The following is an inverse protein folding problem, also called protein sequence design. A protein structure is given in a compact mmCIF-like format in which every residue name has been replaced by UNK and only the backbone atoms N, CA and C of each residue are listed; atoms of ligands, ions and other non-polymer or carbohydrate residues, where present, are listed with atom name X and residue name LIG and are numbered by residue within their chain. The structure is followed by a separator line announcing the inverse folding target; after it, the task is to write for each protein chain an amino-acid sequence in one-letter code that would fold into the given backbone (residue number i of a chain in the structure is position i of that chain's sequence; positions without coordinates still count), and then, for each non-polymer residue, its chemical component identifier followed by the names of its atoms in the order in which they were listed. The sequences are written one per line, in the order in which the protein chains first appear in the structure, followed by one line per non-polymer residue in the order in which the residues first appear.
data_IF_291009934473
#
_entry.id   IF_291009934473
#
_cell.length_a   1.000
_cell.length_b   1.000
_cell.length_c   1.000
_cell.angle_alpha   90.00
_cell.angle_beta   90.00
_cell.angle_gamma   90.00
#
_symmetry.space_group_name_H-M   'P 1'
#
loop_
_entity.id
_entity.type
_entity.pdbx_description
1 polymer ?
#
# COMPACT_ATOMS: atom_id res chain seq x y z
N UNK A 1 11.73 -17.97 18.69
CA UNK A 1 12.25 -17.21 17.70
C UNK A 1 11.68 -15.96 17.66
N UNK A 2 11.96 -14.68 17.50
CA UNK A 2 11.85 -13.23 16.80
C UNK A 2 11.84 -13.53 15.65
N UNK A 3 10.32 -13.31 15.08
CA UNK A 3 10.29 -12.91 13.56
C UNK A 3 11.09 -11.25 13.13
N UNK A 4 11.95 -11.56 12.13
CA UNK A 4 12.59 -10.96 11.50
C UNK A 4 12.33 -10.26 10.10
N UNK A 5 12.01 -9.58 9.66
CA UNK A 5 12.74 -9.30 8.12
C UNK A 5 13.34 -8.58 7.82
N UNK A 6 13.83 -8.07 6.45
CA UNK A 6 14.04 -7.27 6.24
C UNK A 6 13.83 -5.63 6.06
N UNK A 7 12.89 -5.85 5.53
CA UNK A 7 11.89 -4.42 4.94
C UNK A 7 10.27 -4.51 5.53
N UNK A 8 10.45 -3.60 6.35
CA UNK A 8 8.58 -3.27 6.52
C UNK A 8 8.09 -2.65 5.68
N UNK A 9 6.91 -3.10 4.43
CA UNK A 9 6.25 -1.63 3.69
C UNK A 9 4.78 -2.33 4.23
N UNK A 10 4.38 -0.99 4.82
CA UNK A 10 3.12 -1.26 5.07
C UNK A 10 2.11 -0.14 5.31
N UNK A 11 0.65 0.10 5.00
CA UNK A 11 -0.13 0.91 5.08
C UNK A 11 -1.44 1.04 5.85
N UNK A 12 -0.81 1.30 7.10
CA UNK A 12 -1.54 1.53 8.53
C UNK A 12 -2.29 2.53 8.44
N UNK A 13 -3.69 1.98 9.27
CA UNK A 13 -5.35 2.39 9.32
C UNK A 13 -4.62 4.05 9.96
N UNK A 14 -5.26 5.29 9.22
CA UNK A 14 -4.57 6.77 9.66
C UNK A 14 -5.67 7.26 10.16
N UNK A 15 -6.79 6.27 10.98
CA UNK A 15 -7.54 7.12 12.02
C UNK A 15 -8.84 7.91 11.50
N UNK A 16 -8.94 8.32 10.00
CA UNK A 16 -9.36 9.41 9.59
C UNK A 16 -11.50 8.97 9.12
N UNK A 17 -11.59 7.55 9.84
CA UNK A 17 -12.91 7.28 9.72
C UNK A 17 -13.43 6.75 8.40
N UNK A 18 -12.37 6.45 7.01
CA UNK A 18 -12.99 6.73 5.97
C UNK A 18 -14.17 5.51 5.48
N UNK A 19 -13.74 4.31 6.95
CA UNK A 19 -14.83 3.42 6.46
C UNK A 19 -16.19 3.50 6.68
N UNK A 20 -16.46 4.81 7.76
CA UNK A 20 -17.45 5.16 8.26
C UNK A 20 -18.15 5.65 6.90
N UNK A 21 -19.00 5.40 5.80
CA UNK A 21 -19.71 6.19 5.37
C UNK A 21 -20.00 7.03 4.29
N UNK A 22 -18.59 7.45 4.38
CA UNK A 22 -18.72 8.93 3.49
C UNK A 22 -18.90 8.44 2.10
N UNK A 23 -19.17 7.37 1.78
CA UNK A 23 -19.25 6.88 -0.37
C UNK A 23 -21.05 7.25 -0.14
N UNK A 24 -21.74 7.90 0.72
CA UNK A 24 -23.27 8.27 0.66
C UNK A 24 -23.35 9.66 -0.85
N UNK A 25 -22.77 10.21 -0.15
CA UNK A 25 -22.58 11.49 -0.59
C UNK A 25 -21.40 12.09 -2.37
N UNK A 26 -20.91 10.90 -2.67
CA UNK A 26 -20.07 11.46 -3.72
C UNK A 26 -21.06 10.75 -4.97
N UNK A 27 -21.23 11.77 -5.76
CA UNK A 27 -22.20 11.41 -7.07
C UNK A 27 -22.99 10.25 -7.64
N UNK A 28 -23.77 10.65 -8.10
CA UNK A 28 -25.00 10.11 -8.09
C UNK A 28 -24.51 8.88 -9.55
N UNK A 29 -23.53 8.49 -10.13
CA UNK A 29 -23.03 8.38 -11.35
C UNK A 29 -22.07 6.83 -10.77
N UNK A 30 -21.99 6.90 -9.38
CA UNK A 30 -21.26 4.99 -9.05
C UNK A 30 -21.94 4.26 -8.33
N UNK A 31 -22.39 3.32 -8.90
CA UNK A 31 -22.79 2.02 -7.99
C UNK A 31 -22.08 1.94 -6.84
N UNK A 32 -22.41 2.50 -5.15
CA UNK A 32 -21.38 2.64 -3.74
C UNK A 32 -21.94 0.83 -4.04
N UNK A 33 -20.05 0.42 -3.61
CA UNK A 33 -19.88 -1.18 -3.09
C UNK A 33 -20.01 -0.92 -1.63
N UNK A 34 -21.20 -1.50 -1.16
CA UNK A 34 -21.07 -2.17 0.26
C UNK A 34 -19.98 -2.98 0.73
N UNK A 35 -19.02 -2.54 1.47
CA UNK A 35 -17.89 -2.85 2.17
C UNK A 35 -18.28 -3.55 3.55
N UNK A 36 -19.32 -3.43 3.82
CA UNK A 36 -19.87 -4.03 4.91
C UNK A 36 -19.72 -2.79 6.66
N UNK A 37 -19.92 -2.85 7.16
CA UNK A 37 -19.46 -1.82 8.39
C UNK A 37 -18.22 -2.49 9.37
N UNK A 38 -17.23 -1.86 9.12
CA UNK A 38 -15.74 -2.41 10.21
C UNK A 38 -14.54 -1.51 10.55
N UNK A 39 -14.80 -1.46 12.02
CA UNK A 39 -14.14 -0.63 12.79
C UNK A 39 -12.63 -0.60 12.75
N UNK A 40 -11.98 -1.00 11.60
CA UNK A 40 -10.58 -1.25 11.36
C UNK A 40 -10.16 0.25 11.39
N UNK A 41 -10.86 1.33 10.88
CA UNK A 41 -10.28 2.00 10.31
C UNK A 41 -10.46 3.42 11.67
N UNK A 42 -10.79 2.95 12.32
CA UNK A 42 -11.25 4.01 13.60
C UNK A 42 -9.97 3.81 14.61
N UNK A 43 -9.36 3.20 14.54
CA UNK A 43 -7.82 3.37 15.66
C UNK A 43 -6.44 3.29 14.53
N UNK A 44 -5.94 4.38 14.68
CA UNK A 44 -4.56 3.84 14.07
C UNK A 44 -3.33 3.48 15.39
N UNK A 45 -2.42 3.04 14.26
CA UNK A 45 -1.92 2.16 15.63
C UNK A 45 -1.09 3.03 16.48
N UNK A 46 -0.92 2.72 17.33
CA UNK A 46 -0.07 3.59 18.93
C UNK A 46 1.54 3.84 18.48
N UNK A 47 2.24 5.10 18.86
CA UNK A 47 3.54 5.04 18.80
C UNK A 47 4.23 4.00 19.29
N UNK A 48 3.53 3.30 20.16
CA UNK A 48 4.70 2.29 20.70
C UNK A 48 4.45 1.17 19.55
N UNK A 49 3.66 0.66 19.14
CA UNK A 49 3.57 -0.75 18.14
C UNK A 49 4.01 -0.06 16.65
N UNK A 50 3.95 0.95 16.28
CA UNK A 50 4.75 1.50 15.16
C UNK A 50 6.35 1.39 15.96
N UNK A 51 6.54 1.94 16.93
CA UNK A 51 8.17 1.56 17.00
C UNK A 51 8.63 0.08 17.00
N UNK A 52 7.51 -0.65 17.93
CA UNK A 52 7.88 -2.49 17.72
C UNK A 52 7.90 -2.95 16.73
N UNK A 53 6.99 -2.50 15.48
CA UNK A 53 7.20 -3.09 13.90
C UNK A 53 8.39 -2.44 13.54
N UNK A 54 9.24 -1.44 13.50
CA UNK A 54 9.81 -0.41 12.96
C UNK A 54 11.36 -1.45 13.77
N UNK A 55 11.34 -2.01 14.91
CA UNK A 55 12.19 -2.50 15.25
C UNK A 55 12.77 -4.10 14.98
N UNK A 56 11.61 -4.64 14.37
CA UNK A 56 11.48 -5.88 13.79
C UNK A 56 12.16 -5.99 12.43
N UNK A 57 12.41 -4.85 11.24
CA UNK A 57 13.30 -4.74 9.87
C UNK A 57 13.96 -3.78 10.41
N UNK A 58 15.01 -3.78 9.25
CA UNK A 58 16.13 -2.74 8.74
C UNK A 58 15.72 -2.09 8.22
N UNK A 59 14.30 -1.64 7.20
CA UNK A 59 14.30 -1.02 6.05
C UNK A 59 12.98 -0.71 6.24
N UNK A 60 12.64 0.74 6.27
CA UNK A 60 11.28 0.85 6.91
C UNK A 60 10.20 1.78 5.64
N UNK A 61 9.29 1.24 5.04
CA UNK A 61 8.69 2.13 3.94
C UNK A 61 7.07 2.32 4.53
N UNK A 62 6.15 3.63 5.24
CA UNK A 62 5.14 3.47 5.84
C UNK A 62 4.35 4.72 5.18
N UNK A 63 3.42 4.06 4.48
CA UNK A 63 2.52 4.92 3.63
C UNK A 63 1.51 5.86 5.35
N UNK A 64 1.14 6.83 4.86
CA UNK A 64 0.67 7.62 5.35
C UNK A 64 1.77 8.46 6.72
N UNK A 65 2.69 8.26 6.56
CA UNK A 65 3.84 8.46 7.24
C UNK A 65 3.39 10.25 7.53
N UNK A 66 2.43 11.05 7.52
CA UNK A 66 2.59 12.41 7.74
C UNK A 66 1.34 12.54 9.02
N UNK A 67 0.63 10.92 8.92
CA UNK A 67 -0.52 11.03 9.76
C UNK A 67 0.58 10.54 11.64
N UNK A 68 1.63 10.13 11.23
CA UNK A 68 2.38 9.34 12.60
C UNK A 68 3.57 10.45 13.41
N UNK A 69 3.93 9.93 14.40
CA UNK A 69 5.30 10.29 14.46
C UNK A 69 6.04 9.58 14.58
N UNK A 70 7.21 9.73 13.43
CA UNK A 70 7.99 9.24 13.26
C UNK A 70 9.49 10.25 13.12
N UNK A 71 10.26 9.55 12.99
CA UNK A 71 11.21 10.30 13.32
C UNK A 71 12.06 11.12 11.59
N UNK A 72 12.93 12.49 11.91
CA UNK A 72 12.92 12.94 10.39
C UNK A 72 13.53 11.76 9.60
N UNK A 73 13.12 12.24 8.11
CA UNK A 73 13.70 11.47 6.90
C UNK A 73 13.83 12.12 5.81
N UNK A 74 15.40 11.60 5.26
CA UNK A 74 15.34 12.44 3.59
C UNK A 74 15.16 11.91 2.67
N UNK A 75 14.60 10.87 2.69
CA UNK A 75 13.71 9.90 1.60
C UNK A 75 12.07 9.60 2.40
N UNK A 76 11.03 10.76 1.61
CA UNK A 76 9.90 10.61 1.31
C UNK A 76 9.92 10.09 0.26
N UNK A 77 8.58 8.78 -0.04
CA UNK A 77 7.99 8.16 -1.54
C UNK A 77 6.92 9.33 -2.00
N UNK A 78 6.89 9.80 -2.35
CA UNK A 78 5.34 10.47 -3.39
C UNK A 78 4.54 9.89 -4.29
N UNK A 79 3.52 9.40 -4.08
CA UNK A 79 2.26 9.13 -5.32
C UNK A 79 1.47 10.22 -5.48
N UNK A 80 1.66 10.64 -6.41
CA UNK A 80 1.17 11.67 -6.96
C UNK A 80 0.23 10.61 -8.01
N UNK A 81 -1.31 11.03 -7.56
CA UNK A 81 -2.14 10.72 -7.90
C UNK A 81 -3.14 11.15 -9.28
N UNK A 82 -2.46 11.77 -9.78
CA UNK A 82 -2.89 12.82 -11.25
C UNK A 82 -4.14 13.20 -11.42
N UNK A 83 -4.59 13.48 -10.83
CA UNK A 83 -6.03 13.42 -10.14
C UNK A 83 -6.94 15.28 -11.16
N UNK A 84 -5.72 15.87 -11.13
CA UNK A 84 -6.05 17.62 -11.64
C UNK A 84 -6.72 18.09 -10.60
N UNK A 85 -7.51 19.44 -10.96
CA UNK A 85 -8.46 19.92 -9.81
C UNK A 85 -9.37 19.76 -9.32
N UNK A 86 -9.87 18.49 -8.15
CA UNK A 86 -10.82 18.46 -7.58
C UNK A 86 -10.34 18.27 -6.15
N UNK A 87 -11.48 18.08 -5.32
CA UNK A 87 -11.23 17.72 -3.75
C UNK A 87 -10.98 16.77 -3.50
N UNK A 88 -9.79 15.63 -3.33
CA UNK A 88 -9.15 14.82 -3.55
C UNK A 88 -7.65 14.99 -3.52
N UNK A 89 -7.12 14.02 -2.16
CA UNK A 89 -5.63 14.61 -2.39
C UNK A 89 -5.01 14.32 -3.42
N UNK A 90 -4.17 15.31 -3.70
CA UNK A 90 -3.36 15.40 -4.68
C UNK A 90 -2.20 13.98 -5.03
N UNK A 91 -2.07 14.09 -3.54
CA UNK A 91 -0.66 12.73 -3.23
C UNK A 91 -1.05 11.95 -2.02
N UNK A 92 -0.31 10.60 -1.85
CA UNK A 92 -0.27 9.87 -0.55
C UNK A 92 1.34 10.15 -0.34
N UNK A 93 1.77 10.16 0.63
CA UNK A 93 3.35 10.05 1.35
C UNK A 93 3.15 8.84 1.98
N UNK A 94 4.45 8.37 1.48
CA UNK A 94 5.33 7.62 2.50
C UNK A 94 6.67 7.51 3.06
N UNK A 95 6.48 7.45 4.16
CA UNK A 95 7.96 8.07 5.08
C UNK A 95 9.27 6.80 5.04
N UNK A 96 10.33 6.80 5.00
CA UNK A 96 11.16 5.83 4.81
C UNK A 96 12.52 6.24 5.51
N UNK A 97 12.94 5.01 6.13
CA UNK A 97 14.41 5.42 6.41
C UNK A 97 15.61 4.99 5.50
N UNK A 98 14.84 5.29 4.64
CA UNK A 98 16.09 4.93 3.33
C UNK A 98 17.33 6.22 3.12
N UNK A 99 18.19 6.03 3.10
CA UNK A 99 19.45 6.78 2.72
C UNK A 99 19.23 7.29 1.34
N UNK A 100 17.86 8.13 0.81
CA UNK A 100 17.77 8.92 -0.48
C UNK A 100 17.30 9.61 -0.55
N UNK A 101 17.35 10.38 -1.74
CA UNK A 101 16.85 12.02 -1.96
C UNK A 101 14.76 11.05 -1.92
N UNK A 102 14.24 12.22 -1.93
CA UNK A 102 12.49 11.77 -2.06
C UNK A 102 11.96 11.64 -3.74
N UNK A 103 11.54 10.50 -3.79
CA UNK A 103 10.97 9.92 -5.06
C UNK A 103 9.77 10.56 -5.41
N UNK A 104 9.28 10.29 -6.69
CA UNK A 104 7.90 10.77 -7.01
C UNK A 104 7.33 9.95 -8.16
N UNK A 105 6.77 9.09 -7.66
CA UNK A 105 5.71 8.37 -8.59
C UNK A 105 4.18 8.63 -9.08
N UNK A 106 4.04 8.89 -10.11
CA UNK A 106 3.00 9.23 -11.12
C UNK A 106 2.02 8.09 -11.70
N UNK A 107 1.46 7.89 -10.88
CA UNK A 107 0.48 7.08 -11.18
C UNK A 107 -1.37 7.21 -10.85
N UNK A 108 -2.33 7.13 -12.43
CA UNK A 108 -3.50 7.97 -11.90
C UNK A 108 -4.68 6.71 -11.41
N UNK A 109 -5.21 7.11 -10.31
CA UNK A 109 -5.92 6.04 -9.21
C UNK A 109 -6.90 7.16 -8.53
N UNK A 110 -7.88 7.33 -9.05
CA UNK A 110 -9.06 7.84 -8.37
C UNK A 110 -10.49 7.41 -7.92
N UNK A 111 -10.14 6.38 -7.74
CA UNK A 111 -11.74 5.47 -7.66
C UNK A 111 -12.60 5.30 -8.96
N UNK A 112 -12.54 5.80 -9.37
CA UNK A 112 -13.27 6.38 -11.22
C UNK A 112 -12.39 6.04 -12.54
N UNK A 113 -11.18 7.02 -12.47
CA UNK A 113 -10.47 6.14 -13.73
C UNK A 113 -9.21 5.95 -13.03
N UNK A 114 -8.98 4.99 -13.48
CA UNK A 114 -7.62 3.95 -12.96
C UNK A 114 -6.57 4.01 -14.79
N UNK A 115 -5.58 4.23 -14.39
CA UNK A 115 -4.45 4.02 -15.34
C UNK A 115 -4.22 2.47 -15.96
N UNK A 116 -4.57 1.70 -14.95
CA UNK A 116 -4.91 -0.39 -15.36
C UNK A 116 -6.09 -0.32 -14.63
N UNK A 117 -6.66 -1.72 -15.11
CA UNK A 117 -8.00 -1.75 -14.79
C UNK A 117 -7.39 -2.77 -13.44
N UNK A 118 -7.72 -2.36 -12.05
CA UNK A 118 -7.24 -3.60 -11.31
C UNK A 118 -9.03 -3.34 -10.41
N UNK A 119 -9.09 -4.73 -10.04
CA UNK A 119 -10.05 -5.09 -9.42
C UNK A 119 -9.96 -3.85 -7.96
N UNK A 120 -10.88 -3.64 -7.84
CA UNK A 120 -10.45 -3.33 -6.41
C UNK A 120 -11.97 -3.96 -5.22
N UNK A 121 -11.13 -5.30 -4.24
CA UNK A 121 -11.37 -5.59 -3.93
C UNK A 121 -11.76 -5.23 -1.90
N UNK A 122 -11.43 -4.41 -1.38
CA UNK A 122 -10.78 -3.06 -0.34
C UNK A 122 -11.45 -2.21 -0.49
N UNK A 123 -11.77 -0.81 0.73
CA UNK A 123 -12.38 0.42 0.23
C UNK A 123 -10.64 1.19 0.33
N UNK A 124 -9.36 0.78 1.11
CA UNK A 124 -7.82 1.79 0.90
C UNK A 124 -7.36 0.79 0.11
N UNK A 125 -8.03 -0.29 -0.43
CA UNK A 125 -6.36 -1.14 -1.62
C UNK A 125 -5.79 -0.27 -2.11
N UNK A 126 -4.27 -0.32 -1.69
CA UNK A 126 -3.54 0.44 -2.95
C UNK A 126 -3.52 -0.21 -3.84
N UNK A 127 -3.21 0.72 -5.30
CA UNK A 127 -2.69 0.04 -6.46
C UNK A 127 -1.39 -0.75 -6.27
N UNK A 128 -1.40 -1.73 -7.06
CA UNK A 128 0.03 -3.17 -7.16
C UNK A 128 1.24 -2.24 -8.20
N UNK A 129 1.10 -1.02 -8.77
CA UNK A 129 2.18 -0.52 -9.33
C UNK A 129 2.84 0.76 -8.31
N UNK A 130 1.33 1.19 -7.27
CA UNK A 130 2.32 1.86 -6.15
C UNK A 130 3.35 0.89 -5.18
N UNK A 131 2.72 -0.38 -5.06
CA UNK A 131 3.60 -0.89 -3.87
C UNK A 131 4.56 -1.46 -4.75
N UNK A 132 4.63 -1.63 -5.88
CA UNK A 132 5.87 -2.53 -6.67
C UNK A 132 7.10 -1.24 -6.66
N UNK A 133 6.53 -0.26 -7.09
CA UNK A 133 6.92 0.96 -6.95
C UNK A 133 8.33 1.46 -5.60
N UNK A 134 7.23 1.44 -4.63
CA UNK A 134 7.76 1.47 -3.25
C UNK A 134 8.92 0.41 -3.07
N UNK A 135 8.22 -0.83 -3.02
CA UNK A 135 9.57 -2.00 -2.93
C UNK A 135 10.51 -1.54 -3.93
N UNK A 136 10.33 -1.11 -5.14
CA UNK A 136 12.16 -0.88 -5.74
C UNK A 136 12.54 0.05 -5.14
N UNK A 137 12.26 0.86 -4.22
CA UNK A 137 13.10 1.91 -3.74
C UNK A 137 13.74 0.84 -2.53
N UNK A 138 13.53 -0.25 -1.88
CA UNK A 138 14.30 -0.97 -0.69
C UNK A 138 16.23 -1.20 -1.40
N UNK A 139 16.59 -1.45 -0.84
CA UNK A 139 18.03 -1.89 -1.07
C UNK A 139 17.87 -3.48 -2.07
N UNK A 140 18.62 -3.53 -3.17
CA UNK A 140 18.63 -4.70 -3.41
C UNK A 140 19.15 -5.86 -3.02
N UNK A 141 19.50 -5.92 -1.76
CA UNK A 141 20.00 -7.07 -0.76
C UNK A 141 18.44 -7.30 0.03
N UNK A 142 17.31 -7.45 -0.19
CA UNK A 142 16.22 -7.10 0.68
C UNK A 142 15.60 -7.88 -0.06
N UNK A 143 15.26 -9.31 0.96
CA UNK A 143 15.48 -11.13 0.70
C UNK A 143 13.57 -11.01 1.39
N UNK A 144 13.37 -10.41 2.28
CA UNK A 144 12.24 -10.46 2.98
C UNK A 144 11.66 -9.03 3.48
N UNK A 145 9.92 -9.25 2.95
CA UNK A 145 9.13 -8.35 4.05
C UNK A 145 8.26 -8.24 4.70
N UNK A 146 7.70 -7.47 5.54
CA UNK A 146 6.89 -7.81 6.75
C UNK A 146 5.48 -6.74 6.21
N UNK A 147 4.48 -7.08 6.22
CA UNK A 147 3.18 -6.32 5.88
C UNK A 147 2.05 -6.62 6.82
N UNK A 148 2.48 -6.21 8.43
CA UNK A 148 1.14 -6.00 9.14
C UNK A 148 -0.20 -5.57 8.92
N UNK A 149 -0.70 -4.99 7.84
CA UNK A 149 -1.97 -4.24 7.66
C UNK A 149 -2.17 -4.67 6.28
N UNK A 150 -1.87 -6.27 5.93
CA UNK A 150 -1.71 -6.24 4.23
C UNK A 150 -3.65 -6.05 3.82
N UNK A 151 -3.95 -6.42 4.69
CA UNK A 151 -5.16 -6.15 3.72
C UNK A 151 -5.79 -7.43 2.71
N UNK A 152 -5.92 -6.93 1.82
CA UNK A 152 -6.05 -8.05 0.57
C UNK A 152 -4.77 -8.78 0.02
N UNK A 153 -3.82 -7.61 0.26
CA UNK A 153 -2.64 -8.46 0.34
C UNK A 153 -1.53 -8.25 -1.25
N UNK A 154 -2.13 -6.66 -1.33
CA UNK A 154 -1.09 -5.87 -2.54
C UNK A 154 0.33 -5.96 -1.95
N UNK A 155 0.61 -5.48 -0.94
CA UNK A 155 2.06 -5.37 -0.75
C UNK A 155 2.64 -7.39 -1.24
N UNK A 156 1.92 -7.83 -0.66
CA UNK A 156 2.13 -9.58 -0.61
C UNK A 156 2.77 -10.12 -2.24
N UNK A 157 1.53 -9.55 -2.97
CA UNK A 157 1.92 -9.15 -4.42
C UNK A 157 2.79 -9.00 -5.28
N UNK A 158 3.06 -7.45 -4.94
CA UNK A 158 4.13 -7.03 -5.19
C UNK A 158 5.59 -7.55 -5.16
N UNK A 159 6.12 -8.59 -3.47
CA UNK A 159 6.88 -8.91 -3.37
C UNK A 159 7.07 -10.50 -4.13
N UNK A 160 5.82 -11.36 -4.27
CA UNK A 160 5.66 -12.32 -5.07
C UNK A 160 6.23 -11.87 -6.17
N UNK A 161 5.64 -10.61 -6.93
CA UNK A 161 6.13 -10.48 -8.47
C UNK A 161 8.03 -10.42 -8.71
N UNK A 162 8.34 -9.55 -7.42
CA UNK A 162 9.49 -9.54 -7.15
C UNK A 162 10.97 -10.51 -6.92
N UNK A 163 10.42 -11.76 -6.42
CA UNK A 163 10.64 -12.62 -5.91
C UNK A 163 11.52 -12.30 -4.89
N UNK A 164 10.19 -12.03 -4.11
CA UNK A 164 11.03 -11.65 -2.53
C UNK A 164 10.02 -12.52 -1.73
N UNK A 165 10.70 -12.74 -0.30
CA UNK A 165 9.69 -13.53 0.71
C UNK A 165 8.92 -12.77 0.97
N UNK A 166 7.28 -13.08 1.64
CA UNK A 166 6.87 -11.92 2.33
C UNK A 166 5.73 -12.52 3.40
N UNK A 167 5.37 -12.08 4.45
CA UNK A 167 4.69 -12.21 5.52
C UNK A 167 3.85 -11.07 5.80
N UNK A 168 2.30 -11.50 5.60
CA UNK A 168 1.76 -10.60 5.32
C UNK A 168 0.82 -10.90 6.98
N UNK A 169 0.03 -10.08 7.70
CA UNK A 169 -0.99 -9.72 8.91
C UNK A 169 -2.26 -9.64 8.62
N UNK A 170 -2.96 -9.74 8.57
CA UNK A 170 -4.50 -8.92 8.34
C UNK A 170 -5.13 -9.70 9.79
N UNK A 171 -6.52 -8.51 10.14
CA UNK A 171 -7.31 -8.97 11.17
C UNK A 171 -8.74 -9.70 10.82
N UNK A 172 -8.70 -8.99 9.56
CA UNK A 172 -10.32 -9.84 9.12
C UNK A 172 -10.38 -10.90 8.14
N UNK A 173 -10.65 -12.15 8.75
CA UNK A 173 -10.52 -13.17 8.01
C UNK A 173 -11.10 -13.19 6.25
N UNK A 174 -11.57 -12.20 6.06
CA UNK A 174 -12.33 -12.30 5.03
C UNK A 174 -11.40 -11.82 4.03
N UNK A 175 -10.60 -10.82 4.39
CA UNK A 175 -9.33 -10.04 3.58
C UNK A 175 -8.36 -11.28 3.36
N UNK A 176 -8.31 -11.94 4.28
CA UNK A 176 -7.09 -12.65 4.29
C UNK A 176 -7.34 -13.99 3.30
N UNK A 177 -8.46 -14.46 3.52
CA UNK A 177 -9.30 -15.42 2.02
C UNK A 177 -9.39 -14.62 0.72
N UNK A 178 -9.64 -13.05 0.47
CA UNK A 178 -8.99 -12.52 -0.78
C UNK A 178 -7.76 -12.53 -0.84
N UNK A 179 -6.99 -12.20 -0.20
CA UNK A 179 -5.74 -12.12 -0.27
C UNK A 179 -4.98 -13.70 -0.64
N UNK A 180 -5.43 -14.55 -0.01
CA UNK A 180 -4.97 -15.89 -0.75
C UNK A 180 -5.31 -16.24 -1.95
N UNK A 181 -6.54 -16.15 -1.99
CA UNK A 181 -7.17 -16.06 -3.68
C UNK A 181 -6.22 -15.55 -5.08
N UNK A 182 -5.85 -13.93 -4.19
CA UNK A 182 -4.88 -12.98 -4.91
C UNK A 182 -3.76 -13.97 -5.74
N UNK A 183 -3.42 -14.36 -4.39
CA UNK A 183 -1.70 -14.77 -4.45
C UNK A 183 -2.19 -16.00 -4.88
N UNK A 184 -2.83 -17.20 -4.80
CA UNK A 184 -2.72 -18.24 -6.04
C UNK A 184 -3.53 -17.71 -7.28
N UNK A 185 -3.69 -16.69 -7.87
CA UNK A 185 -4.05 -16.26 -9.21
C UNK A 185 -2.28 -16.49 -10.01
N UNK A 186 -1.98 -16.86 -10.74
CA UNK A 186 -1.00 -17.25 -11.84
C UNK A 186 -0.97 -15.41 -12.53
N UNK A 187 -0.06 -14.90 -12.63
CA UNK A 187 0.03 -13.24 -13.20
C UNK A 187 0.47 -14.21 -14.32
N UNK A 188 0.22 -14.20 -15.53
CA UNK A 188 0.48 -14.33 -16.85
C UNK A 188 1.05 -12.98 -16.89
N UNK A 189 2.40 -12.59 -17.20
CA UNK A 189 3.23 -11.67 -17.17
C UNK A 189 3.46 -11.77 -18.77
N UNK A 190 2.34 -11.35 -19.36
CA UNK A 190 2.30 -11.38 -21.09
C UNK A 190 3.25 -9.83 -21.28
N UNK A 191 5.38 -10.08 -20.95
CA UNK A 191 5.65 -9.15 -21.42
C UNK A 191 5.47 -8.08 -22.57
N UNK A 192 5.35 -7.16 -22.13
CA UNK A 192 4.98 -5.99 -23.15
C UNK A 192 6.14 -6.10 -23.52
N UNK A 193 6.23 -6.35 -25.26
CA UNK A 193 7.57 -5.98 -25.79
C UNK A 193 7.01 -4.52 -25.89
N UNK A 194 8.42 -3.84 -25.55
CA UNK A 194 8.45 -2.51 -25.79
C UNK A 194 10.08 -2.48 -25.87
N UNK A 195 10.34 -3.52 -26.98
CA UNK A 195 11.62 -2.57 -27.83
C UNK A 195 11.08 -1.49 -28.95
N UNK A 196 11.12 -0.17 -28.39
CA UNK A 196 11.71 0.70 -29.45
C UNK A 196 12.43 1.17 -29.06
N UNK A 197 13.99 0.58 -30.31
CA UNK A 197 14.51 1.52 -30.59
C UNK A 197 14.41 2.69 -31.34
N UNK A 198 15.21 3.58 -31.25
CA UNK A 198 15.60 4.58 -32.13
C UNK A 198 15.99 5.84 -31.11
#
# INVERSE_FOLDING_TARGET
ETLRCDCLLCDPPYGLSEAKGKNKSRTKLAVAKDYGTSDWDDEPPSDFDLIRLRDLTKWQIIFGGNYFVLPPSKCWLVWDKVNGANDFADCELAWTNLDKAVRIFHYMWNGMLKENPEYRMHPTQKPLAVCKFALSMAPKDVTSVLDPYMGVGTTILAAKAAGISAIGVEREERYCADAVVRLQQEVFDFGGVNDIQS
#
